data_IF_595646001561
#
_entry.id   IF_595646001561
#
_cell.length_a   1.000
_cell.length_b   1.000
_cell.length_c   1.000
_cell.angle_alpha   90.00
_cell.angle_beta   90.00
_cell.angle_gamma   90.00
#
_symmetry.space_group_name_H-M   'P 1'
#
loop_
_entity.id
_entity.type
_entity.pdbx_description
1 polymer ?
#
# COMPACT_ATOMS: atom_id res chain seq x y z
N UNK A 1 -28.08 -9.99 -4.39
CA UNK A 1 -26.89 -10.71 -4.51
C UNK A 1 -25.72 -9.71 -3.82
N UNK A 2 -25.49 -10.90 -2.72
CA UNK A 2 -24.07 -10.83 -2.14
C UNK A 2 -22.68 -10.09 -2.54
N UNK A 3 -22.30 -11.01 -3.59
CA UNK A 3 -21.09 -11.17 -4.43
C UNK A 3 -21.04 -9.73 -5.13
N UNK A 4 -21.70 -8.79 -5.82
CA UNK A 4 -21.77 -7.67 -6.31
C UNK A 4 -21.51 -6.57 -5.43
N UNK A 5 -21.75 -6.61 -4.58
CA UNK A 5 -21.90 -5.19 -3.92
C UNK A 5 -20.47 -5.54 -2.90
N UNK A 6 -20.29 -6.34 -2.21
CA UNK A 6 -19.02 -7.26 -1.68
C UNK A 6 -17.42 -6.51 -2.84
N UNK A 7 -17.74 -7.06 -3.93
CA UNK A 7 -16.96 -6.45 -5.09
C UNK A 7 -16.78 -5.41 -5.25
N UNK A 8 -17.67 -4.77 -5.64
CA UNK A 8 -18.02 -3.03 -5.49
C UNK A 8 -17.56 -2.44 -4.06
N UNK A 9 -17.55 -2.79 -2.84
CA UNK A 9 -17.22 -1.97 -1.62
C UNK A 9 -15.50 -2.74 -2.29
N UNK A 10 -15.19 -3.24 -2.53
CA UNK A 10 -13.84 -3.48 -2.07
C UNK A 10 -12.82 -2.81 -3.36
N UNK A 11 -13.58 -2.34 -4.44
CA UNK A 11 -12.72 -2.04 -5.74
C UNK A 11 -12.70 -0.48 -5.60
N UNK A 12 -13.63 -0.07 -4.85
CA UNK A 12 -14.16 1.70 -4.71
C UNK A 12 -12.11 2.13 -3.40
N UNK A 13 -11.70 1.48 -2.48
CA UNK A 13 -10.87 1.39 -2.05
C UNK A 13 -9.07 1.61 -2.54
N UNK A 14 -9.41 0.39 -3.22
CA UNK A 14 -8.24 -0.43 -4.53
C UNK A 14 -8.16 1.49 -5.52
N UNK A 15 -9.57 1.47 -5.75
CA UNK A 15 -9.11 2.46 -7.26
C UNK A 15 -8.32 3.85 -6.65
N UNK A 16 -9.33 4.20 -4.80
CA UNK A 16 -8.59 5.43 -4.61
C UNK A 16 -7.29 5.65 -3.99
N UNK A 17 -6.83 4.27 -3.38
CA UNK A 17 -5.61 3.92 -2.91
C UNK A 17 -4.76 3.92 -4.61
N UNK A 18 -4.76 3.59 -5.83
CA UNK A 18 -3.85 3.69 -6.12
C UNK A 18 -3.44 5.02 -7.11
N UNK A 19 -5.13 5.84 -7.39
CA UNK A 19 -5.15 7.30 -7.39
C UNK A 19 -4.06 8.07 -6.76
N UNK A 20 -4.07 7.82 -5.35
CA UNK A 20 -3.38 8.88 -3.96
C UNK A 20 -2.15 7.96 -4.63
N UNK A 21 -1.15 7.21 -4.70
CA UNK A 21 -0.30 6.94 -4.54
C UNK A 21 0.51 7.49 -6.14
N UNK A 22 -0.52 7.34 -7.64
CA UNK A 22 0.09 8.14 -8.65
C UNK A 22 0.27 9.46 -8.41
N UNK A 23 -0.72 10.06 -7.88
CA UNK A 23 -0.71 11.98 -7.83
C UNK A 23 0.31 11.95 -6.89
N UNK A 24 0.70 11.78 -6.13
CA UNK A 24 1.87 11.74 -4.75
C UNK A 24 3.17 11.13 -6.02
N UNK A 25 3.30 10.54 -6.88
CA UNK A 25 4.64 10.02 -7.45
C UNK A 25 4.22 11.05 -9.21
N UNK A 26 3.16 11.68 -9.47
CA UNK A 26 3.37 12.48 -10.35
C UNK A 26 3.59 13.61 -10.18
N UNK A 27 3.71 14.37 -9.05
CA UNK A 27 4.31 15.44 -8.07
C UNK A 27 6.16 15.28 -7.72
N UNK A 28 6.32 14.37 -7.71
CA UNK A 28 7.95 13.83 -8.30
C UNK A 28 8.49 14.77 -9.40
N UNK A 29 7.68 14.48 -10.41
CA UNK A 29 8.17 15.35 -11.87
C UNK A 29 8.58 13.87 -12.74
N UNK A 30 9.06 12.66 -12.33
CA UNK A 30 9.24 11.69 -12.83
C UNK A 30 8.19 10.77 -13.64
N UNK A 31 8.43 10.85 -14.82
CA UNK A 31 7.38 9.76 -15.52
C UNK A 31 7.92 8.52 -15.30
N UNK A 32 8.54 8.15 -15.20
CA UNK A 32 9.02 6.44 -15.02
C UNK A 32 8.70 6.03 -13.77
N UNK A 33 8.98 7.22 -13.13
CA UNK A 33 8.41 6.69 -11.43
C UNK A 33 6.77 6.53 -11.15
N UNK A 34 6.31 7.23 -12.17
CA UNK A 34 5.04 7.22 -12.24
C UNK A 34 4.32 6.29 -12.72
N UNK A 35 4.76 5.77 -13.62
CA UNK A 35 4.93 4.06 -14.64
C UNK A 35 5.18 3.10 -13.77
N UNK A 36 6.07 3.01 -13.05
CA UNK A 36 6.67 2.35 -11.95
C UNK A 36 5.32 1.84 -11.17
N UNK A 37 5.08 3.08 -10.48
CA UNK A 37 4.34 2.84 -9.39
C UNK A 37 2.87 2.72 -9.99
N UNK A 38 2.43 2.73 -10.84
CA UNK A 38 1.18 2.56 -11.66
C UNK A 38 0.94 0.70 -12.26
N UNK A 39 2.14 0.31 -12.35
CA UNK A 39 2.31 -1.22 -12.95
C UNK A 39 2.02 -1.81 -11.59
N UNK A 40 3.14 -1.46 -10.86
CA UNK A 40 2.99 -2.12 -8.96
C UNK A 40 1.12 -2.08 -8.23
N UNK A 41 0.33 -0.98 -8.79
CA UNK A 41 -0.80 -1.06 -7.99
C UNK A 41 -1.45 -1.99 -9.02
N UNK A 42 -1.35 -2.11 -10.25
CA UNK A 42 -2.31 -2.54 -11.45
C UNK A 42 -2.09 -4.44 -11.15
N UNK A 43 -1.00 -4.84 -10.53
CA UNK A 43 -0.80 -6.23 -10.60
C UNK A 43 -1.44 -6.68 -9.27
N UNK A 44 -2.30 -5.40 -8.05
CA UNK A 44 -3.72 -6.12 -7.54
C UNK A 44 -4.95 -6.26 -7.80
N UNK A 45 -4.92 -6.32 -8.99
CA UNK A 45 -6.20 -6.90 -10.37
C UNK A 45 -5.50 -8.70 -11.01
N UNK A 46 -4.42 -8.83 -10.44
CA UNK A 46 -3.84 -10.40 -10.82
C UNK A 46 -4.93 -11.27 -9.90
N UNK A 47 -5.01 -12.59 -9.73
CA UNK A 47 -6.26 -13.37 -8.89
C UNK A 47 -5.24 -13.49 -8.00
N UNK A 48 -4.16 -13.85 -7.90
CA UNK A 48 -3.24 -14.19 -6.35
C UNK A 48 -3.57 -12.74 -5.71
N UNK A 49 -3.32 -11.32 -5.74
CA UNK A 49 -3.43 -10.59 -5.05
C UNK A 49 -4.43 -10.22 -4.88
N UNK A 50 -5.71 -10.49 -5.53
CA UNK A 50 -7.33 -10.25 -5.07
C UNK A 50 -7.59 -11.72 -4.15
N UNK A 51 -7.22 -12.84 -3.64
CA UNK A 51 -7.09 -13.57 -3.00
C UNK A 51 -6.46 -13.16 -1.32
N UNK A 52 -5.23 -12.80 -1.94
CA UNK A 52 -4.42 -11.90 -0.44
C UNK A 52 -5.08 -10.76 -0.20
N UNK A 53 -5.85 -9.92 -0.92
CA UNK A 53 -6.56 -8.77 -0.65
C UNK A 53 -7.76 -9.45 0.44
N UNK A 54 -8.29 -10.29 -0.11
CA UNK A 54 -9.48 -11.08 0.38
C UNK A 54 -9.27 -11.67 2.01
N UNK A 55 -8.03 -11.62 2.16
CA UNK A 55 -7.58 -12.55 3.44
C UNK A 55 -7.00 -11.20 4.62
N UNK A 56 -6.23 -10.20 4.07
CA UNK A 56 -5.68 -9.21 4.85
C UNK A 56 -6.19 -7.68 4.48
N UNK A 57 -7.22 -7.16 3.59
CA UNK A 57 -8.01 -6.55 3.66
C UNK A 57 -9.31 -6.25 4.05
N UNK A 58 -9.62 -5.30 5.52
CA UNK A 58 -10.56 -5.27 5.51
C UNK A 58 -11.03 -3.57 6.17
N UNK A 59 -12.31 -3.43 6.20
CA UNK A 59 -12.47 -1.77 6.22
C UNK A 59 -11.79 -1.20 7.55
N UNK A 60 -11.47 -1.71 8.61
CA UNK A 60 -10.57 -1.38 9.52
C UNK A 60 -9.43 -1.39 9.06
N UNK A 61 -8.45 -1.64 8.30
CA UNK A 61 -7.57 -1.21 7.87
C UNK A 61 -7.13 -0.78 6.33
N UNK A 62 -8.47 -0.63 5.54
CA UNK A 62 -8.84 0.94 4.88
C UNK A 62 -8.83 2.14 5.76
N UNK A 63 -9.50 2.26 7.02
CA UNK A 63 -9.88 3.19 7.57
C UNK A 63 -8.40 4.00 7.85
N UNK A 64 -7.27 3.01 8.48
CA UNK A 64 -6.09 3.37 8.65
C UNK A 64 -5.18 3.77 7.86
N UNK A 65 -5.51 3.26 6.64
CA UNK A 65 -4.29 3.89 5.29
C UNK A 65 -5.06 4.82 5.47
N UNK A 66 -6.12 5.40 4.81
CA UNK A 66 -7.00 6.73 4.59
C UNK A 66 -6.33 7.85 5.29
N UNK A 67 -6.56 7.15 6.80
CA UNK A 67 -5.83 8.44 7.90
C UNK A 67 -3.94 8.89 7.62
N UNK A 68 -3.47 7.94 7.14
CA UNK A 68 -1.93 7.93 6.82
C UNK A 68 -1.89 8.40 5.46
N UNK A 69 -3.05 8.37 4.43
CA UNK A 69 -3.06 9.46 3.41
C UNK A 69 -3.28 10.35 3.31
N UNK A 70 -3.86 10.82 4.44
CA UNK A 70 -4.20 12.42 5.11
C UNK A 70 -3.30 13.23 5.77
N UNK A 71 -2.21 12.33 6.50
CA UNK A 71 -0.81 13.11 7.15
C UNK A 71 0.09 12.72 5.86
N UNK A 72 0.47 12.59 4.54
CA UNK A 72 0.71 12.93 3.48
C UNK A 72 0.46 13.92 2.80
N UNK A 73 -1.23 13.65 2.50
CA UNK A 73 -1.83 14.92 2.26
C UNK A 73 -1.36 16.54 2.63
N UNK A 74 -1.21 16.60 3.96
CA UNK A 74 -1.34 17.68 5.06
C UNK A 74 -0.08 17.74 4.83
N UNK A 75 1.01 17.45 5.32
CA UNK A 75 2.72 17.62 4.81
C UNK A 75 3.12 18.06 3.59
N UNK A 76 2.49 17.69 2.43
CA UNK A 76 2.69 18.34 1.31
C UNK A 76 1.92 19.48 0.67
N UNK A 77 0.39 19.73 1.48
CA UNK A 77 -0.33 20.67 1.34
C UNK A 77 0.78 22.30 2.30
N UNK A 78 1.20 21.91 3.28
CA UNK A 78 1.80 22.77 4.25
C UNK A 78 3.28 22.90 3.24
N UNK A 79 3.49 22.15 2.13
CA UNK A 79 5.13 22.46 1.62
C UNK A 79 6.64 21.64 2.65
N UNK A 80 5.80 20.97 3.49
CA UNK A 80 6.99 20.37 4.36
C UNK A 80 7.49 19.49 3.78
N UNK A 81 8.72 19.16 3.45
CA UNK A 81 9.10 18.01 2.84
C UNK A 81 9.66 17.01 3.40
N UNK A 82 9.88 16.86 4.74
CA UNK A 82 10.75 16.08 5.73
C UNK A 82 9.45 15.86 6.14
N UNK A 83 8.40 16.19 6.35
CA UNK A 83 6.84 15.75 7.18
C UNK A 83 6.37 15.23 5.66
N UNK A 84 6.41 15.47 4.92
CA UNK A 84 6.01 14.12 3.66
C UNK A 84 6.49 13.14 3.42
N UNK A 85 8.09 13.06 3.17
CA UNK A 85 8.47 12.19 3.60
C UNK A 85 8.54 10.81 4.69
N UNK A 86 8.66 11.31 5.73
CA UNK A 86 7.89 10.72 7.35
C UNK A 86 7.07 10.00 7.08
N UNK A 87 6.02 11.03 6.58
CA UNK A 87 4.52 10.59 6.46
C UNK A 87 4.58 9.64 6.17
N UNK A 88 5.03 9.20 4.48
CA UNK A 88 5.09 8.22 3.59
C UNK A 88 5.63 7.12 3.89
N UNK A 89 6.60 7.40 4.20
CA UNK A 89 8.00 6.38 5.08
C UNK A 89 6.61 5.85 6.52
N UNK A 90 6.61 6.49 6.72
CA UNK A 90 4.62 5.81 7.61
C UNK A 90 3.74 5.36 7.49
N UNK A 91 3.57 5.25 6.55
CA UNK A 91 2.61 4.80 5.74
C UNK A 91 2.87 3.21 5.20
N UNK A 92 3.72 3.31 4.23
CA UNK A 92 4.57 2.19 3.53
C UNK A 92 4.91 1.02 4.72
N UNK A 93 5.64 1.23 5.90
CA UNK A 93 5.73 0.61 6.95
C UNK A 93 4.74 0.28 7.28
N UNK A 94 3.46 0.66 8.06
CA UNK A 94 2.37 0.09 8.74
C UNK A 94 1.72 -0.48 7.47
N UNK A 95 1.64 0.00 6.19
CA UNK A 95 1.17 -1.02 5.18
C UNK A 95 1.66 -2.65 5.02
N UNK A 96 3.35 -2.43 5.46
CA UNK A 96 3.87 -3.64 4.98
C UNK A 96 3.76 -4.69 6.97
N UNK A 97 3.69 -3.92 7.44
CA UNK A 97 3.66 -4.93 9.06
C UNK A 97 2.02 -5.02 9.04
N UNK A 98 0.95 -4.53 8.26
CA UNK A 98 -0.51 -4.88 8.65
C UNK A 98 -0.98 -6.06 7.35
N UNK A 99 0.25 -6.24 6.26
CA UNK A 99 0.12 -6.84 4.87
C UNK A 99 0.51 -8.58 5.82
N UNK A 100 1.92 -8.18 6.93
CA UNK A 100 2.64 -9.52 7.38
C UNK A 100 2.37 -10.01 8.68
N UNK A 101 1.33 -9.09 9.34
CA UNK A 101 0.78 -9.34 10.89
C UNK A 101 0.51 -10.66 10.43
N UNK A 102 -0.96 -10.82 9.63
CA UNK A 102 -1.63 -11.69 9.30
C UNK A 102 -1.22 -13.06 8.34
N UNK A 103 0.19 -13.16 7.69
CA UNK A 103 0.45 -14.10 7.40
C UNK A 103 0.84 -15.78 7.45
N UNK A 104 0.58 -16.54 7.01
CA UNK A 104 0.02 -17.79 7.38
C UNK A 104 1.57 -18.00 8.40
N UNK A 105 1.40 -19.01 9.49
CA UNK A 105 2.49 -20.05 9.99
C UNK A 105 3.30 -20.75 8.80
N UNK A 106 4.76 -20.41 9.46
CA UNK A 106 5.64 -20.65 8.26
C UNK A 106 6.04 -19.81 7.23
N UNK A 107 5.24 -18.74 7.16
CA UNK A 107 6.25 -17.86 6.27
C UNK A 107 7.06 -16.77 6.86
N UNK A 108 7.15 -16.94 7.93
CA UNK A 108 8.29 -16.20 8.54
C UNK A 108 9.37 -17.22 8.56
N UNK A 109 9.86 -18.61 8.11
CA UNK A 109 10.81 -18.91 7.53
C UNK A 109 11.26 -18.34 6.14
N UNK A 110 10.64 -17.44 5.51
CA UNK A 110 10.78 -17.12 4.61
C UNK A 110 11.45 -15.62 4.63
N UNK A 111 11.66 -14.68 5.80
CA UNK A 111 11.80 -13.71 6.25
C UNK A 111 12.99 -13.60 6.91
N UNK A 112 13.63 -15.06 7.89
CA UNK A 112 14.65 -15.34 8.30
C UNK A 112 15.95 -15.21 7.12
N UNK A 113 15.34 -16.10 6.10
CA UNK A 113 16.00 -16.34 4.87
C UNK A 113 16.25 -14.98 3.95
N UNK A 114 16.02 -14.23 4.19
CA UNK A 114 15.93 -13.02 3.59
C UNK A 114 16.52 -11.73 3.97
N UNK A 115 16.95 -11.81 5.10
CA UNK A 115 18.60 -11.53 6.14
C UNK A 115 19.57 -11.99 5.58
N UNK A 116 19.80 -11.67 4.09
CA UNK A 116 21.69 -11.84 4.17
C UNK A 116 22.47 -11.49 4.95
N UNK A 117 23.27 -12.83 5.86
CA UNK A 117 24.26 -12.34 6.55
C UNK A 117 24.87 -11.29 6.00
N UNK A 118 25.27 -10.04 6.61
CA UNK A 118 26.46 -9.06 6.34
C UNK A 118 27.59 -9.76 5.56
N UNK A 119 28.02 -9.36 4.66
CA UNK A 119 28.88 -10.07 3.50
C UNK A 119 30.07 -9.41 4.58
N UNK A 120 31.11 -10.64 4.62
CA UNK A 120 32.30 -10.35 5.66
C UNK A 120 33.52 -9.90 4.54
#
# INVERSE_FOLDING_TARGET
SRGLGDVYKRQVPIRGDRLFHLRVAEMAGNTVLVRVVGELFDERHNPLSVKLGDYFENPDSWAVAITEHRRVIAAIAAGDEAAARAAMHHHLSCSFDRLTASWPAGADALRADSKEPAAS
#
